data_IF_107770387799
#
_entry.id   IF_107770387799
#
_cell.length_a   1.000
_cell.length_b   1.000
_cell.length_c   1.000
_cell.angle_alpha   90.00
_cell.angle_beta   90.00
_cell.angle_gamma   90.00
#
_symmetry.space_group_name_H-M   'P 1'
#
loop_
_entity.id
_entity.type
_entity.pdbx_description
1 polymer ?
2 polymer ?
3 water ?
#
# COMPACT_ATOMS: atom_id res chain seq x y z
N UNK A 4 -22.04 5.94 -4.30
CA UNK A 4 -21.06 4.82 -4.25
C UNK A 4 -20.46 4.73 -2.84
N UNK A 5 -19.85 5.83 -2.39
CA UNK A 5 -19.24 5.88 -1.07
C UNK A 5 -20.27 6.26 -0.01
N UNK A 6 -20.15 5.67 1.17
CA UNK A 6 -21.08 5.97 2.26
C UNK A 6 -20.44 7.03 3.15
N UNK A 7 -21.25 7.63 4.01
CA UNK A 7 -20.77 8.65 4.93
C UNK A 7 -19.72 8.09 5.89
N UNK A 8 -19.84 6.80 6.18
CA UNK A 8 -18.92 6.11 7.08
C UNK A 8 -17.54 5.95 6.44
N UNK A 9 -17.53 5.70 5.13
CA UNK A 9 -16.29 5.53 4.39
C UNK A 9 -15.60 6.87 4.14
N UNK A 10 -16.38 7.86 3.72
CA UNK A 10 -15.83 9.18 3.46
C UNK A 10 -15.19 9.72 4.73
N UNK A 11 -15.91 9.55 5.84
CA UNK A 11 -15.47 10.02 7.14
C UNK A 11 -14.28 9.27 7.72
N UNK A 12 -13.97 8.09 7.19
CA UNK A 12 -12.82 7.32 7.69
C UNK A 12 -11.59 7.56 6.82
N UNK A 13 -11.81 7.86 5.55
CA UNK A 13 -10.72 8.13 4.62
C UNK A 13 -10.16 9.54 4.82
N UNK A 14 -11.04 10.48 5.17
CA UNK A 14 -10.62 11.86 5.39
C UNK A 14 -9.69 11.98 6.59
N UNK A 15 -10.03 11.30 7.68
CA UNK A 15 -9.23 11.31 8.89
C UNK A 15 -7.88 10.65 8.65
N UNK A 16 -7.88 9.55 7.91
CA UNK A 16 -6.64 8.84 7.61
C UNK A 16 -5.68 9.82 6.92
N UNK A 17 -6.19 10.56 5.95
CA UNK A 17 -5.40 11.55 5.22
C UNK A 17 -4.92 12.68 6.13
N UNK A 18 -5.83 13.25 6.92
CA UNK A 18 -5.47 14.33 7.83
C UNK A 18 -4.49 13.86 8.89
N UNK A 19 -4.67 12.63 9.36
CA UNK A 19 -3.77 12.08 10.37
C UNK A 19 -2.36 11.96 9.81
N UNK A 20 -2.26 11.48 8.57
CA UNK A 20 -0.98 11.30 7.90
C UNK A 20 -0.30 12.64 7.63
N UNK A 21 -1.09 13.64 7.26
CA UNK A 21 -0.58 14.98 6.99
C UNK A 21 -0.05 15.60 8.29
N UNK A 22 -0.77 15.34 9.37
CA UNK A 22 -0.43 15.86 10.69
C UNK A 22 0.79 15.22 11.35
N UNK A 23 0.85 13.88 11.32
CA UNK A 23 1.93 13.14 11.96
C UNK A 23 3.16 12.84 11.11
N UNK A 24 3.05 12.96 9.79
CA UNK A 24 4.19 12.68 8.94
C UNK A 24 5.34 13.64 9.16
N UNK A 25 6.54 13.29 8.69
CA UNK A 25 7.75 14.12 8.83
C UNK A 25 7.88 15.12 7.68
N UNK A 26 6.77 15.76 7.30
CA UNK A 26 6.76 16.68 6.17
C UNK A 26 7.53 17.99 6.32
N UNK A 27 8.03 18.29 7.52
CA UNK A 27 8.81 19.51 7.74
C UNK A 27 10.28 19.18 7.91
N UNK A 28 10.61 17.89 7.92
CA UNK A 28 11.99 17.45 8.13
C UNK A 28 12.98 17.79 7.02
N UNK A 29 12.49 18.08 5.82
CA UNK A 29 13.38 18.41 4.70
C UNK A 29 12.61 18.97 3.52
N UNK A 30 13.33 19.59 2.59
CA UNK A 30 12.70 20.17 1.42
C UNK A 30 12.00 19.07 0.62
N UNK A 31 12.66 17.93 0.48
CA UNK A 31 12.07 16.81 -0.24
C UNK A 31 10.76 16.36 0.41
N UNK A 32 10.80 16.07 1.70
CA UNK A 32 9.60 15.62 2.41
C UNK A 32 8.47 16.65 2.40
N UNK A 33 8.80 17.92 2.26
CA UNK A 33 7.76 18.95 2.23
C UNK A 33 6.95 18.78 0.94
N UNK A 34 7.64 18.48 -0.16
CA UNK A 34 6.96 18.29 -1.43
C UNK A 34 5.99 17.11 -1.32
N UNK A 35 6.42 16.03 -0.68
CA UNK A 35 5.56 14.86 -0.52
C UNK A 35 4.34 15.21 0.34
N UNK A 36 4.57 15.96 1.41
CA UNK A 36 3.47 16.34 2.28
C UNK A 36 2.47 17.24 1.55
N UNK A 37 2.98 18.09 0.66
CA UNK A 37 2.11 18.97 -0.11
C UNK A 37 1.20 18.15 -1.02
N UNK A 38 1.76 17.12 -1.65
CA UNK A 38 0.97 16.25 -2.53
C UNK A 38 -0.15 15.58 -1.73
N UNK A 39 0.17 15.19 -0.50
CA UNK A 39 -0.81 14.57 0.38
C UNK A 39 -1.94 15.56 0.65
N UNK A 40 -1.58 16.84 0.80
CA UNK A 40 -2.56 17.89 1.04
C UNK A 40 -3.43 18.09 -0.20
N UNK A 41 -2.81 18.04 -1.37
CA UNK A 41 -3.56 18.18 -2.61
C UNK A 41 -4.49 16.98 -2.75
N UNK A 42 -4.05 15.81 -2.29
CA UNK A 42 -4.89 14.62 -2.39
C UNK A 42 -6.06 14.77 -1.42
N UNK A 43 -5.78 15.29 -0.23
CA UNK A 43 -6.80 15.50 0.79
C UNK A 43 -7.80 16.57 0.31
N UNK A 44 -7.29 17.64 -0.28
CA UNK A 44 -8.15 18.72 -0.78
C UNK A 44 -9.02 18.28 -1.96
N UNK A 45 -8.46 17.40 -2.80
CA UNK A 45 -9.17 16.89 -3.97
C UNK A 45 -10.37 16.06 -3.52
N UNK A 46 -10.15 15.26 -2.48
CA UNK A 46 -11.19 14.40 -1.92
C UNK A 46 -12.31 15.22 -1.29
N UNK A 47 -11.94 16.28 -0.57
CA UNK A 47 -12.93 17.15 0.07
C UNK A 47 -13.82 17.79 -0.98
N UNK A 48 -13.21 18.27 -2.06
CA UNK A 48 -13.97 18.89 -3.13
C UNK A 48 -15.05 17.95 -3.64
N UNK A 49 -14.73 16.67 -3.74
CA UNK A 49 -15.68 15.68 -4.22
C UNK A 49 -16.83 15.43 -3.25
N UNK A 50 -16.50 15.01 -2.03
CA UNK A 50 -17.54 14.73 -1.04
C UNK A 50 -18.32 15.99 -0.70
N UNK A 51 -17.79 17.14 -1.10
CA UNK A 51 -18.45 18.40 -0.83
C UNK A 51 -19.42 18.75 -1.95
N UNK A 52 -19.21 18.14 -3.12
CA UNK A 52 -20.06 18.38 -4.28
C UNK A 52 -21.45 17.78 -4.08
N UNK B 7 -16.11 18.54 -9.28
CA UNK B 7 -16.71 17.43 -10.07
C UNK B 7 -17.80 16.69 -9.28
N UNK B 8 -17.99 15.41 -9.61
CA UNK B 8 -18.99 14.58 -8.96
C UNK B 8 -18.52 14.07 -7.61
N UNK B 9 -19.41 13.40 -6.88
CA UNK B 9 -19.09 12.86 -5.57
C UNK B 9 -18.04 11.75 -5.70
N UNK B 10 -17.45 11.37 -4.58
CA UNK B 10 -16.41 10.34 -4.56
C UNK B 10 -16.97 8.92 -4.68
N UNK B 11 -16.25 8.08 -5.42
CA UNK B 11 -16.63 6.68 -5.63
C UNK B 11 -15.43 5.76 -5.41
N UNK B 12 -15.65 4.46 -5.50
CA UNK B 12 -14.57 3.50 -5.32
C UNK B 12 -13.50 3.76 -6.37
N UNK B 13 -13.93 3.94 -7.62
CA UNK B 13 -12.99 4.20 -8.69
C UNK B 13 -12.23 5.48 -8.41
N UNK B 14 -12.94 6.43 -7.81
CA UNK B 14 -12.40 7.74 -7.46
C UNK B 14 -11.34 7.59 -6.37
N UNK B 15 -11.66 6.80 -5.35
CA UNK B 15 -10.74 6.58 -4.25
C UNK B 15 -9.46 5.92 -4.75
N UNK B 16 -9.61 4.93 -5.62
CA UNK B 16 -8.44 4.24 -6.14
C UNK B 16 -7.58 5.13 -7.01
N UNK B 17 -8.20 5.83 -7.95
CA UNK B 17 -7.45 6.67 -8.87
C UNK B 17 -6.96 8.01 -8.34
N UNK B 18 -7.62 8.56 -7.33
CA UNK B 18 -7.20 9.86 -6.83
C UNK B 18 -6.62 9.88 -5.41
N UNK B 19 -6.60 8.71 -4.76
CA UNK B 19 -6.04 8.59 -3.43
C UNK B 19 -5.04 7.42 -3.36
N UNK B 20 -5.56 6.20 -3.47
CA UNK B 20 -4.71 5.02 -3.40
C UNK B 20 -3.56 5.01 -4.39
N UNK B 21 -3.85 5.30 -5.66
CA UNK B 21 -2.81 5.29 -6.67
C UNK B 21 -1.76 6.40 -6.48
N UNK B 22 -2.20 7.64 -6.16
CA UNK B 22 -1.22 8.72 -5.97
C UNK B 22 -0.39 8.53 -4.68
N UNK B 23 -0.98 7.90 -3.67
CA UNK B 23 -0.25 7.64 -2.43
C UNK B 23 0.84 6.61 -2.75
N UNK B 24 0.52 5.64 -3.60
CA UNK B 24 1.49 4.63 -4.00
C UNK B 24 2.65 5.31 -4.72
N UNK B 25 2.35 6.36 -5.49
CA UNK B 25 3.41 7.08 -6.21
C UNK B 25 4.31 7.80 -5.19
N UNK B 26 3.71 8.31 -4.12
CA UNK B 26 4.50 8.99 -3.07
C UNK B 26 5.42 8.00 -2.37
N UNK B 27 4.90 6.81 -2.06
CA UNK B 27 5.69 5.76 -1.40
C UNK B 27 6.88 5.34 -2.29
N UNK B 28 6.62 5.14 -3.58
CA UNK B 28 7.69 4.75 -4.50
C UNK B 28 8.73 5.87 -4.60
N UNK B 29 8.27 7.11 -4.67
CA UNK B 29 9.21 8.23 -4.75
C UNK B 29 10.08 8.29 -3.48
N UNK B 30 9.47 8.12 -2.31
CA UNK B 30 10.23 8.17 -1.06
C UNK B 30 11.20 7.00 -0.97
N UNK B 31 10.76 5.82 -1.42
CA UNK B 31 11.61 4.63 -1.41
C UNK B 31 12.83 4.89 -2.29
N UNK B 32 12.60 5.59 -3.39
CA UNK B 32 13.67 5.93 -4.33
C UNK B 32 14.66 6.87 -3.62
N UNK B 33 14.13 7.81 -2.86
CA UNK B 33 14.96 8.75 -2.12
C UNK B 33 15.82 7.95 -1.14
N UNK B 34 15.21 6.99 -0.46
CA UNK B 34 15.93 6.16 0.50
C UNK B 34 17.11 5.44 -0.15
N UNK B 35 16.93 4.97 -1.39
CA UNK B 35 18.01 4.26 -2.08
C UNK B 35 19.19 5.16 -2.45
N UNK B 36 18.95 6.46 -2.60
CA UNK B 36 20.02 7.39 -2.93
C UNK B 36 20.83 7.59 -1.68
N UNK B 37 20.28 8.42 -0.81
CA UNK B 37 20.87 8.74 0.46
C UNK B 37 19.74 8.74 1.45
N UNK B 38 19.93 8.06 2.58
CA UNK B 38 21.12 7.30 2.93
C UNK B 38 20.64 6.44 4.08
N UNK B 39 21.04 6.87 5.27
CA UNK B 39 20.66 6.24 6.51
C UNK B 39 19.99 7.34 7.32
N UNK B 40 18.92 7.91 6.77
CA UNK B 40 18.21 8.96 7.47
C UNK B 40 16.95 8.38 8.08
N UNK B 41 16.51 8.90 9.22
CA UNK B 41 15.31 8.38 9.86
C UNK B 41 14.02 8.98 9.30
N UNK B 42 14.14 10.16 8.70
CA UNK B 42 12.99 10.87 8.15
C UNK B 42 12.30 10.17 6.97
N UNK B 43 13.05 9.83 5.93
CA UNK B 43 12.45 9.17 4.78
C UNK B 43 11.81 7.85 5.18
N UNK B 44 12.48 7.10 6.05
CA UNK B 44 11.98 5.82 6.54
C UNK B 44 10.62 5.99 7.17
N UNK B 45 10.51 6.99 8.05
CA UNK B 45 9.26 7.28 8.73
C UNK B 45 8.16 7.64 7.73
N UNK B 46 8.53 8.33 6.65
CA UNK B 46 7.55 8.72 5.64
C UNK B 46 6.99 7.46 4.97
N UNK B 47 7.87 6.50 4.69
CA UNK B 47 7.44 5.24 4.07
C UNK B 47 6.42 4.55 4.98
N UNK B 48 6.71 4.52 6.28
CA UNK B 48 5.80 3.89 7.23
C UNK B 48 4.47 4.63 7.32
N UNK B 49 4.53 5.95 7.47
CA UNK B 49 3.31 6.74 7.56
C UNK B 49 2.45 6.60 6.30
N UNK B 50 3.08 6.68 5.13
CA UNK B 50 2.35 6.57 3.87
C UNK B 50 1.77 5.17 3.67
N UNK B 51 2.52 4.16 4.11
CA UNK B 51 2.06 2.78 3.98
C UNK B 51 0.81 2.59 4.84
N UNK B 52 0.84 3.13 6.05
CA UNK B 52 -0.29 3.01 6.96
C UNK B 52 -1.50 3.73 6.38
N UNK B 53 -1.26 4.90 5.79
CA UNK B 53 -2.34 5.67 5.17
C UNK B 53 -3.04 4.89 4.06
N UNK B 54 -2.28 4.33 3.13
CA UNK B 54 -2.90 3.58 2.05
C UNK B 54 -3.61 2.33 2.55
N UNK B 55 -3.01 1.66 3.53
CA UNK B 55 -3.62 0.46 4.08
C UNK B 55 -4.95 0.80 4.76
N UNK B 56 -5.02 1.98 5.39
CA UNK B 56 -6.25 2.40 6.06
C UNK B 56 -7.31 2.76 5.04
N UNK B 57 -6.89 3.44 3.98
CA UNK B 57 -7.82 3.83 2.93
C UNK B 57 -8.22 2.60 2.12
N UNK B 58 -7.28 1.68 1.93
CA UNK B 58 -7.55 0.46 1.18
C UNK B 58 -8.59 -0.38 1.91
N UNK B 59 -8.53 -0.34 3.24
CA UNK B 59 -9.47 -1.07 4.09
C UNK B 59 -10.86 -0.43 4.01
N UNK B 60 -10.90 0.89 4.14
CA UNK B 60 -12.16 1.63 4.09
C UNK B 60 -12.86 1.40 2.77
N UNK B 61 -12.09 1.45 1.68
CA UNK B 61 -12.64 1.25 0.35
C UNK B 61 -13.21 -0.16 0.19
N UNK B 62 -12.78 -1.08 1.06
CA UNK B 62 -13.26 -2.46 1.02
C UNK B 62 -14.43 -2.61 1.99
N UNK B 63 -14.86 -1.48 2.54
CA UNK B 63 -15.97 -1.42 3.48
C UNK B 63 -15.64 -2.12 4.80
N UNK B 64 -14.62 -2.98 4.76
CA UNK B 64 -14.18 -3.71 5.94
C UNK B 64 -13.13 -4.75 5.53
N UNK C 4 -17.82 -13.15 -3.06
CA UNK C 4 -17.57 -11.70 -3.30
C UNK C 4 -16.66 -11.47 -4.51
N UNK C 5 -15.66 -12.33 -4.68
CA UNK C 5 -14.71 -12.20 -5.78
C UNK C 5 -15.06 -12.99 -7.04
N UNK C 6 -14.93 -12.34 -8.19
CA UNK C 6 -15.22 -12.99 -9.46
C UNK C 6 -13.98 -13.75 -9.93
N UNK C 7 -14.17 -14.69 -10.85
CA UNK C 7 -13.07 -15.47 -11.37
C UNK C 7 -11.97 -14.57 -11.94
N UNK C 8 -12.37 -13.48 -12.59
CA UNK C 8 -11.41 -12.55 -13.18
C UNK C 8 -10.64 -11.80 -12.11
N UNK C 9 -11.29 -11.54 -10.99
CA UNK C 9 -10.65 -10.85 -9.88
C UNK C 9 -9.69 -11.79 -9.15
N UNK C 10 -10.07 -13.06 -9.05
CA UNK C 10 -9.23 -14.05 -8.39
C UNK C 10 -7.94 -14.21 -9.18
N UNK C 11 -8.09 -14.25 -10.50
CA UNK C 11 -6.95 -14.41 -11.41
C UNK C 11 -5.97 -13.24 -11.29
N UNK C 12 -6.49 -12.03 -11.31
CA UNK C 12 -5.67 -10.83 -11.21
C UNK C 12 -4.87 -10.82 -9.91
N UNK C 13 -5.55 -11.09 -8.80
CA UNK C 13 -4.91 -11.12 -7.51
C UNK C 13 -3.84 -12.21 -7.47
N UNK C 14 -4.17 -13.40 -7.97
CA UNK C 14 -3.20 -14.49 -7.98
C UNK C 14 -2.00 -14.10 -8.83
N UNK C 15 -2.27 -13.44 -9.95
CA UNK C 15 -1.21 -13.01 -10.85
C UNK C 15 -0.31 -11.99 -10.16
N UNK C 16 -0.92 -11.04 -9.46
CA UNK C 16 -0.16 -10.00 -8.75
C UNK C 16 0.77 -10.63 -7.72
N UNK C 17 0.26 -11.60 -6.97
CA UNK C 17 1.06 -12.28 -5.95
C UNK C 17 2.22 -13.04 -6.60
N UNK C 18 1.93 -13.80 -7.65
CA UNK C 18 2.97 -14.56 -8.33
C UNK C 18 4.03 -13.65 -8.95
N UNK C 19 3.61 -12.52 -9.51
CA UNK C 19 4.56 -11.59 -10.11
C UNK C 19 5.46 -10.95 -9.04
N UNK C 20 4.88 -10.63 -7.88
CA UNK C 20 5.66 -10.04 -6.79
C UNK C 20 6.71 -11.03 -6.30
N UNK C 21 6.32 -12.30 -6.20
CA UNK C 21 7.22 -13.35 -5.76
C UNK C 21 8.35 -13.56 -6.77
N UNK C 22 8.01 -13.54 -8.05
CA UNK C 22 8.98 -13.75 -9.11
C UNK C 22 10.00 -12.63 -9.30
N UNK C 23 9.55 -11.38 -9.24
CA UNK C 23 10.47 -10.26 -9.44
C UNK C 23 11.08 -9.67 -8.17
N UNK C 24 10.53 -10.02 -7.01
CA UNK C 24 11.05 -9.50 -5.75
C UNK C 24 12.47 -9.96 -5.46
N UNK C 25 13.23 -9.23 -4.62
CA UNK C 25 14.61 -9.59 -4.28
C UNK C 25 14.69 -10.56 -3.10
N UNK C 26 13.78 -11.52 -3.08
CA UNK C 26 13.68 -12.49 -2.00
C UNK C 26 14.86 -13.46 -1.87
N UNK C 27 15.84 -13.33 -2.75
CA UNK C 27 17.02 -14.19 -2.69
C UNK C 27 18.29 -13.37 -2.57
N UNK C 28 18.14 -12.08 -2.27
CA UNK C 28 19.28 -11.18 -2.15
C UNK C 28 19.93 -11.16 -0.77
N UNK C 29 19.25 -11.71 0.23
CA UNK C 29 19.80 -11.72 1.58
C UNK C 29 18.98 -12.64 2.45
N UNK C 30 19.54 -13.04 3.59
CA UNK C 30 18.84 -13.92 4.51
C UNK C 30 17.55 -13.28 5.01
N UNK C 31 17.59 -11.97 5.22
CA UNK C 31 16.43 -11.24 5.70
C UNK C 31 15.34 -11.20 4.62
N UNK C 32 15.71 -10.82 3.40
CA UNK C 32 14.76 -10.73 2.31
C UNK C 32 14.18 -12.11 1.97
N UNK C 33 14.95 -13.15 2.30
CA UNK C 33 14.56 -14.53 2.09
C UNK C 33 13.39 -14.77 3.04
N UNK C 34 13.52 -14.26 4.27
CA UNK C 34 12.45 -14.41 5.25
C UNK C 34 11.19 -13.72 4.72
N UNK C 35 11.33 -12.50 4.21
CA UNK C 35 10.17 -11.79 3.68
C UNK C 35 9.57 -12.59 2.52
N UNK C 36 10.45 -13.10 1.67
CA UNK C 36 10.02 -13.87 0.53
C UNK C 36 9.14 -15.04 0.91
N UNK C 37 9.57 -15.80 1.92
CA UNK C 37 8.80 -16.95 2.37
C UNK C 37 7.45 -16.52 2.92
N UNK C 38 7.39 -15.36 3.57
CA UNK C 38 6.12 -14.86 4.09
C UNK C 38 5.18 -14.52 2.93
N UNK C 39 5.73 -13.94 1.87
CA UNK C 39 4.94 -13.60 0.70
C UNK C 39 4.40 -14.88 0.06
N UNK C 40 5.24 -15.90 -0.01
CA UNK C 40 4.83 -17.18 -0.58
C UNK C 40 3.70 -17.79 0.24
N UNK C 41 3.82 -17.72 1.56
CA UNK C 41 2.79 -18.27 2.44
C UNK C 41 1.48 -17.53 2.19
N UNK C 42 1.56 -16.22 1.95
CA UNK C 42 0.37 -15.43 1.68
C UNK C 42 -0.28 -15.89 0.37
N UNK C 43 0.54 -16.12 -0.65
CA UNK C 43 0.04 -16.56 -1.96
C UNK C 43 -0.65 -17.93 -1.81
N UNK C 44 0.00 -18.83 -1.09
CA UNK C 44 -0.54 -20.17 -0.86
C UNK C 44 -1.87 -20.13 -0.11
N UNK C 45 -2.00 -19.23 0.87
CA UNK C 45 -3.25 -19.16 1.60
C UNK C 45 -4.37 -18.74 0.66
N UNK C 46 -4.08 -17.80 -0.24
CA UNK C 46 -5.08 -17.34 -1.19
C UNK C 46 -5.49 -18.45 -2.15
N UNK C 47 -4.53 -19.28 -2.56
CA UNK C 47 -4.86 -20.38 -3.46
C UNK C 47 -5.87 -21.29 -2.77
N UNK C 48 -5.64 -21.60 -1.50
CA UNK C 48 -6.57 -22.45 -0.77
C UNK C 48 -7.94 -21.80 -0.63
N UNK C 49 -7.96 -20.50 -0.36
CA UNK C 49 -9.22 -19.77 -0.22
C UNK C 49 -10.06 -19.95 -1.49
N UNK C 50 -9.41 -19.88 -2.65
CA UNK C 50 -10.13 -20.02 -3.90
C UNK C 50 -10.37 -21.48 -4.28
N UNK C 51 -10.05 -22.40 -3.37
CA UNK C 51 -10.29 -23.81 -3.61
C UNK C 51 -9.16 -24.72 -4.06
N UNK C 52 -7.92 -24.24 -4.04
CA UNK C 52 -6.78 -25.05 -4.47
C UNK C 52 -6.63 -26.39 -3.74
N UNK C 53 -7.20 -26.49 -2.54
CA UNK C 53 -7.08 -27.73 -1.78
C UNK C 53 -8.44 -28.35 -1.45
N UNK D 8 -15.85 -20.59 2.60
CA UNK D 8 -14.37 -20.60 2.67
C UNK D 8 -13.75 -19.89 1.48
N UNK D 9 -14.57 -19.57 0.48
CA UNK D 9 -14.08 -18.89 -0.71
C UNK D 9 -13.67 -17.45 -0.39
N UNK D 10 -12.67 -16.95 -1.11
CA UNK D 10 -12.17 -15.60 -0.91
C UNK D 10 -13.27 -14.55 -0.97
N UNK D 11 -13.08 -13.46 -0.24
CA UNK D 11 -14.03 -12.36 -0.19
C UNK D 11 -13.26 -11.06 0.02
N UNK D 12 -13.90 -9.93 -0.25
CA UNK D 12 -13.27 -8.64 -0.05
C UNK D 12 -12.62 -8.64 1.32
N UNK D 13 -13.33 -9.22 2.28
CA UNK D 13 -12.83 -9.30 3.64
C UNK D 13 -11.56 -10.12 3.80
N UNK D 14 -11.52 -11.29 3.17
CA UNK D 14 -10.35 -12.16 3.26
C UNK D 14 -9.17 -11.51 2.52
N UNK D 15 -9.48 -10.71 1.51
CA UNK D 15 -8.44 -10.03 0.77
C UNK D 15 -7.72 -9.05 1.70
N UNK D 16 -8.48 -8.29 2.48
CA UNK D 16 -7.85 -7.34 3.40
C UNK D 16 -7.10 -8.02 4.53
N UNK D 17 -7.77 -8.91 5.24
CA UNK D 17 -7.15 -9.59 6.38
C UNK D 17 -6.09 -10.64 6.06
N UNK D 18 -6.15 -11.23 4.87
CA UNK D 18 -5.17 -12.26 4.54
C UNK D 18 -4.13 -11.88 3.48
N UNK D 19 -4.32 -10.73 2.85
CA UNK D 19 -3.37 -10.25 1.85
C UNK D 19 -2.88 -8.83 2.15
N UNK D 20 -3.76 -7.85 1.97
CA UNK D 20 -3.43 -6.44 2.20
C UNK D 20 -2.72 -6.19 3.52
N UNK D 21 -3.37 -6.56 4.62
CA UNK D 21 -2.81 -6.36 5.96
C UNK D 21 -1.47 -7.05 6.17
N UNK D 22 -1.36 -8.35 5.81
CA UNK D 22 -0.10 -9.09 5.98
C UNK D 22 1.02 -8.54 5.10
N UNK D 23 0.68 -8.07 3.91
CA UNK D 23 1.70 -7.52 3.04
C UNK D 23 2.15 -6.19 3.66
N UNK D 24 1.21 -5.44 4.22
CA UNK D 24 1.56 -4.18 4.87
C UNK D 24 2.55 -4.47 6.00
N UNK D 25 2.33 -5.56 6.73
CA UNK D 25 3.24 -5.93 7.81
C UNK D 25 4.63 -6.22 7.24
N UNK D 26 4.69 -6.87 6.08
CA UNK D 26 5.98 -7.15 5.44
C UNK D 26 6.67 -5.86 5.05
N UNK D 27 5.90 -4.90 4.54
CA UNK D 27 6.46 -3.62 4.14
C UNK D 27 7.07 -2.88 5.34
N UNK D 28 6.34 -2.81 6.44
CA UNK D 28 6.83 -2.13 7.64
C UNK D 28 8.04 -2.86 8.24
N UNK D 29 8.03 -4.19 8.17
CA UNK D 29 9.15 -4.97 8.69
C UNK D 29 10.40 -4.64 7.88
N UNK D 30 10.26 -4.54 6.55
CA UNK D 30 11.42 -4.21 5.73
C UNK D 30 11.83 -2.75 5.98
N UNK D 31 10.85 -1.87 6.10
CA UNK D 31 11.13 -0.46 6.35
C UNK D 31 11.72 -0.22 7.74
N UNK D 32 11.19 -0.92 8.75
CA UNK D 32 11.67 -0.76 10.12
C UNK D 32 12.97 -1.50 10.43
N UNK D 33 13.38 -2.41 9.54
CA UNK D 33 14.61 -3.15 9.77
C UNK D 33 15.84 -2.24 9.74
N UNK D 34 16.90 -2.67 10.41
CA UNK D 34 18.15 -1.90 10.43
C UNK D 34 18.75 -1.82 9.03
N UNK D 35 18.61 -2.90 8.27
CA UNK D 35 19.16 -2.95 6.91
C UNK D 35 18.50 -1.94 5.99
N UNK D 36 17.34 -1.43 6.39
CA UNK D 36 16.67 -0.45 5.55
C UNK D 36 17.39 0.89 5.65
N UNK D 37 17.94 1.18 6.83
CA UNK D 37 18.62 2.46 7.06
C UNK D 37 19.70 2.77 6.03
N UNK D 38 20.64 1.84 5.80
CA UNK D 38 21.70 2.11 4.81
C UNK D 38 21.14 2.42 3.42
N UNK D 39 19.88 2.08 3.18
CA UNK D 39 19.27 2.34 1.89
C UNK D 39 19.75 1.46 0.74
N UNK D 40 20.07 0.20 1.02
CA UNK D 40 20.51 -0.69 -0.04
C UNK D 40 19.42 -0.88 -1.08
N UNK D 41 19.82 -1.07 -2.33
CA UNK D 41 18.88 -1.25 -3.43
C UNK D 41 17.88 -2.40 -3.21
N UNK D 42 18.39 -3.54 -2.78
CA UNK D 42 17.56 -4.72 -2.54
C UNK D 42 16.39 -4.44 -1.61
N UNK D 43 16.67 -3.77 -0.49
CA UNK D 43 15.63 -3.46 0.47
C UNK D 43 14.64 -2.41 -0.02
N UNK D 44 15.10 -1.42 -0.76
CA UNK D 44 14.19 -0.41 -1.28
C UNK D 44 13.35 -1.07 -2.39
N UNK D 45 13.97 -1.96 -3.15
CA UNK D 45 13.26 -2.69 -4.20
C UNK D 45 12.12 -3.52 -3.61
N UNK D 46 12.38 -4.16 -2.47
CA UNK D 46 11.37 -5.00 -1.83
C UNK D 46 10.18 -4.15 -1.43
N UNK D 47 10.44 -2.94 -0.94
CA UNK D 47 9.36 -2.04 -0.55
C UNK D 47 8.55 -1.64 -1.76
N UNK D 48 9.23 -1.41 -2.88
CA UNK D 48 8.55 -1.01 -4.09
C UNK D 48 7.69 -2.17 -4.62
N UNK D 49 8.27 -3.36 -4.67
CA UNK D 49 7.54 -4.54 -5.14
C UNK D 49 6.31 -4.83 -4.28
N UNK D 50 6.49 -4.83 -2.96
CA UNK D 50 5.37 -5.10 -2.06
C UNK D 50 4.32 -3.99 -2.12
N UNK D 51 4.76 -2.76 -2.36
CA UNK D 51 3.83 -1.65 -2.44
C UNK D 51 2.99 -1.76 -3.71
N UNK D 52 3.63 -2.11 -4.83
CA UNK D 52 2.91 -2.29 -6.09
C UNK D 52 1.90 -3.42 -5.91
N UNK D 53 2.32 -4.48 -5.23
CA UNK D 53 1.46 -5.64 -4.99
C UNK D 53 0.16 -5.29 -4.29
N UNK D 54 0.25 -4.60 -3.16
CA UNK D 54 -0.96 -4.23 -2.42
C UNK D 54 -1.84 -3.31 -3.25
N UNK D 55 -1.21 -2.44 -4.03
CA UNK D 55 -1.97 -1.51 -4.86
C UNK D 55 -2.72 -2.27 -5.96
N UNK D 56 -2.03 -3.20 -6.62
CA UNK D 56 -2.65 -3.99 -7.68
C UNK D 56 -3.75 -4.89 -7.13
N UNK D 57 -3.50 -5.46 -5.96
CA UNK D 57 -4.49 -6.32 -5.32
C UNK D 57 -5.73 -5.50 -5.00
N UNK D 58 -5.54 -4.35 -4.36
CA UNK D 58 -6.64 -3.47 -4.01
C UNK D 58 -7.43 -3.08 -5.26
N UNK D 59 -6.70 -2.74 -6.32
CA UNK D 59 -7.33 -2.34 -7.58
C UNK D 59 -8.27 -3.42 -8.11
N UNK D 60 -7.82 -4.67 -8.06
CA UNK D 60 -8.64 -5.79 -8.53
C UNK D 60 -9.84 -6.03 -7.61
N UNK D 61 -9.61 -5.96 -6.31
CA UNK D 61 -10.68 -6.17 -5.34
C UNK D 61 -11.82 -5.16 -5.51
N UNK D 62 -11.50 -3.97 -6.01
CA UNK D 62 -12.49 -2.92 -6.23
C UNK D 62 -12.98 -2.90 -7.67
N UNK D 63 -12.56 -3.89 -8.46
CA UNK D 63 -12.95 -3.98 -9.87
C UNK D 63 -12.61 -2.67 -10.57
N UNK D 64 -11.35 -2.26 -10.47
CA UNK D 64 -10.87 -1.02 -11.07
C UNK D 64 -11.39 0.21 -10.33
#
# INVERSE_FOLDING_TARGET
MKDQLSDEQKETILKALNDAIEKGPWDKSNFLRVIGKKLIAIRDRFLKRIGAASQAK
EIGEPDVTDATLGSVYSEIISPVKDCILTVAKAVSFNPGGKDNTDAVEVLTELNTKVERAALNQPILTTKTER
MKDQLSDEQKETILKALNDAIEKGPWDKSNFLRVIGKKLIAIRDRFLKRIGAASQAK
EIGEPDVTDATLGSVYSEIISPVKDCILTVAKAVSFNPGGKDNTDAVEVLTELNTKVERAALNQPILTTKTER
#
